data_IF_301164125020
#
_entry.id   IF_301164125020
#
_cell.length_a   1.000
_cell.length_b   1.000
_cell.length_c   1.000
_cell.angle_alpha   90.00
_cell.angle_beta   90.00
_cell.angle_gamma   90.00
#
_symmetry.space_group_name_H-M   'P 1'
#
loop_
_entity.id
_entity.type
_entity.pdbx_description
1 polymer ?
#
# COMPACT_ATOMS: atom_id res chain seq x y z
N UNK A 1 8.27 32.90 -1.63
CA UNK A 1 6.68 34.22 -2.21
C UNK A 1 5.93 33.51 -3.16
N UNK A 2 6.14 34.59 -3.56
CA UNK A 2 5.12 35.20 -4.99
C UNK A 2 4.14 34.14 -5.85
N UNK A 3 4.71 32.62 -6.12
CA UNK A 3 4.51 31.54 -6.58
C UNK A 3 3.15 30.71 -5.64
N UNK A 4 3.45 30.54 -4.16
CA UNK A 4 2.64 30.07 -3.33
C UNK A 4 1.41 30.60 -3.13
N UNK A 5 1.38 32.18 -2.85
CA UNK A 5 0.64 33.58 -2.59
C UNK A 5 -0.33 33.06 -4.09
N UNK A 6 0.09 32.83 -5.22
CA UNK A 6 -0.48 32.77 -6.70
C UNK A 6 -1.63 32.08 -7.02
N UNK A 7 -0.63 30.59 -6.26
CA UNK A 7 -1.17 29.18 -6.30
C UNK A 7 -2.32 29.46 -4.98
N UNK A 8 -2.14 29.75 -4.12
CA UNK A 8 -3.31 29.93 -3.11
C UNK A 8 -4.19 30.86 -3.45
N UNK A 9 -4.23 32.12 -4.10
CA UNK A 9 -5.36 32.53 -4.34
C UNK A 9 -6.40 31.99 -6.03
N UNK A 10 -5.62 31.29 -6.50
CA UNK A 10 -6.13 30.31 -7.23
C UNK A 10 -7.03 28.60 -6.28
N UNK A 11 -6.42 28.39 -5.09
CA UNK A 11 -7.33 27.59 -4.48
C UNK A 11 -8.58 27.99 -4.27
N UNK A 12 -8.28 29.24 -3.77
CA UNK A 12 -9.59 29.76 -2.93
C UNK A 12 -10.62 30.04 -4.00
N UNK A 13 -10.24 30.32 -5.71
CA UNK A 13 -11.09 30.61 -6.62
C UNK A 13 -12.15 29.14 -6.80
N UNK A 14 -10.95 28.07 -6.86
CA UNK A 14 -11.92 27.23 -7.04
C UNK A 14 -12.64 26.48 -6.04
N UNK A 15 -12.38 26.97 -4.46
CA UNK A 15 -13.00 26.59 -3.45
C UNK A 15 -14.55 26.76 -3.58
N UNK A 16 -14.99 28.39 -3.55
CA UNK A 16 -15.45 29.08 -4.00
C UNK A 16 -16.65 28.72 -5.33
N UNK A 17 -16.36 28.21 -6.26
CA UNK A 17 -16.65 27.63 -7.62
C UNK A 17 -17.42 26.23 -7.21
N UNK A 18 -16.44 25.73 -6.06
CA UNK A 18 -16.79 24.64 -6.01
C UNK A 18 -18.58 24.33 -5.02
N UNK A 19 -18.63 25.32 -4.17
CA UNK A 19 -19.04 25.97 -3.06
C UNK A 19 -20.49 26.36 -3.63
N UNK A 20 -20.39 26.73 -4.95
CA UNK A 20 -21.55 27.29 -5.79
C UNK A 20 -21.81 26.22 -6.17
N UNK A 21 -21.09 25.27 -6.91
CA UNK A 21 -21.87 23.95 -7.73
C UNK A 21 -22.53 23.30 -7.09
N UNK A 22 -22.37 23.00 -5.45
CA UNK A 22 -22.86 22.21 -4.64
C UNK A 22 -24.38 23.16 -4.04
N UNK A 23 -24.31 24.25 -4.12
CA UNK A 23 -25.48 25.20 -3.77
C UNK A 23 -26.53 25.58 -4.76
N UNK A 24 -25.86 25.36 -5.84
CA UNK A 24 -27.01 25.57 -7.27
C UNK A 24 -27.70 24.08 -7.70
N UNK A 25 -28.86 24.34 -6.84
CA UNK A 25 -29.81 23.21 -7.13
C UNK A 25 -30.28 23.00 -8.51
N UNK A 26 -29.72 21.96 -8.89
CA UNK A 26 -29.80 21.81 -10.20
C UNK A 26 -30.99 20.29 -10.05
N UNK A 27 -32.05 20.71 -11.47
CA UNK A 27 -32.88 19.58 -11.70
C UNK A 27 -32.34 18.60 -12.25
N UNK A 28 -32.20 17.17 -11.85
CA UNK A 28 -31.53 16.36 -12.37
C UNK A 28 -32.83 15.42 -13.30
N UNK A 29 -33.34 15.79 -14.38
CA UNK A 29 -34.60 14.84 -14.90
C UNK A 29 -34.22 13.93 -15.62
N UNK A 30 -33.00 13.75 -15.95
CA UNK A 30 -32.30 12.70 -16.92
C UNK A 30 -30.89 12.02 -16.66
N UNK A 31 -30.47 11.03 -17.27
CA UNK A 31 -29.68 9.91 -15.98
C UNK A 31 -28.12 10.80 -16.88
N UNK A 32 -28.07 11.37 -18.27
CA UNK A 32 -27.13 12.30 -17.97
C UNK A 32 -26.81 13.31 -17.17
N UNK A 33 -27.91 13.78 -16.86
CA UNK A 33 -27.63 15.53 -16.34
C UNK A 33 -26.95 14.46 -14.58
N UNK A 34 -27.38 13.51 -14.19
CA UNK A 34 -26.38 13.44 -12.92
C UNK A 34 -24.91 12.72 -13.51
N UNK A 35 -24.77 12.44 -14.40
CA UNK A 35 -23.40 11.81 -14.78
C UNK A 35 -22.57 12.77 -15.29
N UNK A 36 -23.17 13.84 -15.79
CA UNK A 36 -22.05 15.53 -16.31
C UNK A 36 -22.21 16.41 -14.91
N UNK A 37 -22.96 16.29 -14.16
CA UNK A 37 -22.82 17.07 -12.66
C UNK A 37 -21.41 16.37 -11.87
N UNK A 38 -21.55 14.84 -11.49
CA UNK A 38 -20.96 14.32 -11.26
C UNK A 38 -19.20 14.52 -11.75
N UNK A 39 -19.02 14.15 -12.70
CA UNK A 39 -18.24 14.03 -13.55
C UNK A 39 -17.55 15.74 -13.40
N UNK A 40 -18.13 17.04 -13.65
CA UNK A 40 -17.46 18.11 -13.39
C UNK A 40 -17.35 18.56 -12.35
N UNK A 41 -18.14 18.12 -10.76
CA UNK A 41 -17.61 17.93 -9.90
C UNK A 41 -16.06 17.45 -9.40
N UNK A 42 -16.59 15.88 -9.73
CA UNK A 42 -14.93 15.48 -9.55
C UNK A 42 -13.82 16.08 -10.24
N UNK A 43 -13.76 16.47 -11.86
CA UNK A 43 -12.89 16.83 -12.64
C UNK A 43 -12.36 18.03 -11.42
N UNK A 44 -13.10 19.22 -10.83
CA UNK A 44 -12.75 20.58 -9.84
C UNK A 44 -12.57 19.91 -8.92
N UNK A 45 -12.87 18.80 -8.04
CA UNK A 45 -11.90 18.37 -7.01
C UNK A 45 -10.66 17.58 -7.04
N UNK A 46 -10.55 17.20 -8.13
CA UNK A 46 -9.33 16.64 -8.95
C UNK A 46 -8.19 17.40 -9.34
N UNK A 47 -8.57 18.55 -9.53
CA UNK A 47 -7.94 19.64 -9.78
C UNK A 47 -7.64 20.37 -8.82
N UNK A 48 -8.62 21.04 -8.04
CA UNK A 48 -7.75 21.90 -6.05
C UNK A 48 -7.13 20.80 -5.80
N UNK A 49 -7.61 19.19 -5.50
CA UNK A 49 -6.12 18.34 -5.20
C UNK A 49 -4.66 18.67 -5.86
N UNK A 50 -4.69 18.82 -7.21
CA UNK A 50 -3.43 18.94 -7.58
C UNK A 50 -2.98 20.32 -7.37
N UNK A 51 -3.70 21.47 -7.20
CA UNK A 51 -3.21 22.78 -6.79
C UNK A 51 -2.59 22.68 -5.49
N UNK A 52 -3.11 22.00 -4.47
CA UNK A 52 -2.97 21.71 -2.97
C UNK A 52 -1.17 21.03 -2.86
N UNK A 53 -1.20 20.03 -4.11
CA UNK A 53 0.14 19.35 -4.06
C UNK A 53 1.11 20.24 -4.45
N UNK A 54 0.91 20.92 -5.33
CA UNK A 54 1.71 22.36 -6.05
C UNK A 54 2.63 23.06 -4.90
N UNK A 55 1.74 23.56 -4.50
CA UNK A 55 1.38 24.26 -2.93
C UNK A 55 2.45 23.35 -2.48
N UNK A 56 2.26 22.45 -1.70
CA UNK A 56 2.68 21.65 -0.80
C UNK A 56 4.30 21.45 -1.28
N UNK A 57 4.69 21.18 -2.59
CA UNK A 57 5.42 21.26 -3.22
C UNK A 57 6.58 22.29 -3.30
N UNK A 58 6.17 23.81 -3.36
CA UNK A 58 6.67 24.48 -3.21
C UNK A 58 7.25 25.06 -2.11
N UNK A 59 6.22 25.00 -1.38
CA UNK A 59 6.48 24.89 0.01
C UNK A 59 7.72 24.39 0.74
N UNK A 60 7.63 23.09 0.47
CA UNK A 60 9.00 21.72 0.64
C UNK A 60 10.21 22.34 -0.14
N UNK A 61 10.16 23.00 -1.05
CA UNK A 61 11.44 23.95 -1.91
C UNK A 61 11.65 25.26 -1.09
N UNK A 62 11.10 25.71 -0.75
CA UNK A 62 11.42 27.24 0.20
C UNK A 62 12.06 26.59 1.44
N UNK A 63 11.28 25.54 2.29
CA UNK A 63 11.82 25.18 3.79
C UNK A 63 13.57 24.79 3.73
N UNK A 64 13.62 24.21 2.45
CA UNK A 64 14.79 23.05 2.05
C UNK A 64 16.30 24.39 1.37
N UNK A 65 15.65 25.60 1.57
CA UNK A 65 16.64 26.52 1.10
C UNK A 65 16.64 27.79 2.22
N UNK A 66 16.34 27.28 3.00
CA UNK A 66 16.58 27.91 4.57
C UNK A 66 15.56 29.40 4.72
N UNK A 67 14.75 29.42 3.67
CA UNK A 67 13.77 30.65 3.77
C UNK A 67 12.63 30.33 4.71
N UNK A 68 12.18 30.92 5.81
CA UNK A 68 10.93 31.01 6.66
C UNK A 68 9.80 31.20 6.13
N UNK A 69 9.17 29.70 5.97
CA UNK A 69 8.06 29.78 5.40
C UNK A 69 6.84 30.84 6.28
N UNK A 70 6.52 31.63 5.46
CA UNK A 70 5.19 32.52 6.93
C UNK A 70 4.14 31.23 7.38
N UNK A 71 3.86 30.95 9.11
CA UNK A 71 3.04 30.34 9.66
C UNK A 71 1.51 30.63 9.22
N UNK A 72 0.83 31.39 8.92
CA UNK A 72 -0.08 32.00 7.75
C UNK A 72 -0.31 31.50 6.96
N UNK A 73 0.68 30.96 6.06
CA UNK A 73 0.37 30.05 4.60
C UNK A 73 0.39 28.77 4.85
N UNK A 74 0.85 27.72 6.19
CA UNK A 74 0.80 27.00 6.38
C UNK A 74 -0.57 26.46 6.95
N UNK A 75 -1.36 27.10 7.37
CA UNK A 75 -2.52 27.23 8.10
C UNK A 75 -3.58 27.29 7.44
N UNK A 76 -3.43 28.26 6.10
CA UNK A 76 -4.33 28.29 4.50
C UNK A 76 -4.16 27.19 3.63
N UNK A 77 -3.15 26.44 3.74
CA UNK A 77 -2.56 25.57 3.00
C UNK A 77 -3.77 24.14 3.79
N UNK A 78 -3.40 24.03 5.23
CA UNK A 78 -4.35 23.11 5.82
C UNK A 78 -5.35 23.20 6.43
N UNK A 79 -6.48 24.67 6.17
CA UNK A 79 -7.52 24.94 5.09
C UNK A 79 -8.02 24.39 4.17
N UNK A 80 -7.61 24.11 3.30
CA UNK A 80 -7.66 23.70 1.94
C UNK A 80 -7.51 22.49 1.77
N UNK A 81 -6.75 21.64 2.47
CA UNK A 81 -6.49 20.22 2.94
C UNK A 81 -7.80 19.49 3.73
N UNK A 82 -8.30 20.14 4.45
CA UNK A 82 -9.58 19.74 5.18
C UNK A 82 -10.44 19.74 4.18
N UNK A 83 -10.71 21.37 4.09
CA UNK A 83 -11.99 21.77 2.56
C UNK A 83 -11.96 20.49 1.72
N UNK A 84 -10.80 20.13 1.36
CA UNK A 84 -10.73 19.20 -0.43
C UNK A 84 -11.30 17.71 0.43
N UNK A 85 -11.04 17.12 1.50
CA UNK A 85 -11.43 16.05 2.31
C UNK A 85 -12.82 16.00 2.24
N UNK A 86 -13.78 17.04 2.67
CA UNK A 86 -15.17 17.79 2.78
C UNK A 86 -15.83 17.66 1.42
N UNK A 87 -15.06 18.13 0.54
CA UNK A 87 -15.71 18.06 -0.63
C UNK A 87 -16.07 16.74 -1.55
N UNK A 88 -14.46 15.65 -1.43
CA UNK A 88 -14.78 14.39 -1.34
C UNK A 88 -15.97 13.51 -0.84
N UNK A 89 -15.91 13.91 0.60
CA UNK A 89 -17.32 13.65 1.09
C UNK A 89 -18.55 13.79 0.66
N UNK A 90 -18.64 15.10 0.98
CA UNK A 90 -19.99 15.51 0.03
C UNK A 90 -20.44 15.31 -0.97
N UNK A 91 -19.06 14.86 -2.01
CA UNK A 91 -19.72 14.32 -3.19
C UNK A 91 -20.11 12.91 -3.11
N UNK A 92 -19.34 12.20 -2.45
CA UNK A 92 -19.91 10.73 -2.00
C UNK A 92 -20.78 10.19 -1.34
N UNK A 93 -21.68 11.60 -0.43
CA UNK A 93 -22.98 11.51 -0.08
C UNK A 93 -23.76 11.63 -0.85
N UNK A 94 -23.97 13.05 -1.47
CA UNK A 94 -24.69 13.37 -2.74
C UNK A 94 -24.72 11.51 -3.41
N UNK A 95 -23.85 11.01 -4.00
CA UNK A 95 -24.09 10.13 -5.06
C UNK A 95 -25.14 9.00 -4.69
N UNK A 96 -24.66 8.65 -3.30
CA UNK A 96 -25.28 7.72 -2.05
C UNK A 96 -27.06 7.97 -2.57
N UNK A 97 -27.27 9.01 -2.19
CA UNK A 97 -28.62 9.85 -1.93
C UNK A 97 -29.35 9.79 -3.64
N UNK A 98 -28.40 9.91 -4.37
CA UNK A 98 -29.11 9.96 -5.97
C UNK A 98 -28.78 8.34 -6.63
N UNK A 99 -27.98 8.14 -6.27
CA UNK A 99 -27.87 6.85 -7.16
C UNK A 99 -29.05 6.22 -7.55
N UNK A 100 -30.33 5.74 -6.36
CA UNK A 100 -31.31 5.08 -6.78
C UNK A 100 -32.53 5.93 -7.67
N UNK A 101 -32.41 6.89 -8.26
CA UNK A 101 -33.23 7.82 -9.11
C UNK A 101 -32.03 7.67 -10.04
N UNK A 102 -31.32 8.03 -10.46
CA UNK A 102 -30.22 7.86 -11.62
C UNK A 102 -30.47 6.05 -11.79
N UNK A 103 -29.96 4.68 -11.09
CA UNK A 103 -30.86 3.60 -11.79
C UNK A 103 -31.99 3.53 -12.26
N UNK A 104 -33.06 4.16 -11.80
CA UNK A 104 -34.40 4.17 -12.11
C UNK A 104 -34.68 4.55 -13.41
N UNK A 105 -33.71 6.02 -13.73
CA UNK A 105 -34.37 6.35 -15.28
C UNK A 105 -33.32 5.80 -16.42
N UNK A 106 -31.96 4.84 -16.30
CA UNK A 106 -31.36 4.13 -16.91
C UNK A 106 -32.24 3.07 -17.16
N UNK A 107 -32.82 2.65 -16.10
CA UNK A 107 -34.04 1.57 -16.85
C UNK A 107 -34.86 1.91 -17.54
N UNK A 108 -35.27 2.60 -17.40
CA UNK A 108 -36.49 3.39 -18.07
C UNK A 108 -36.15 3.76 -19.44
N UNK A 109 -34.85 4.65 -19.69
CA UNK A 109 -34.39 4.84 -20.86
C UNK A 109 -34.44 3.49 -21.91
N UNK A 110 -33.55 2.68 -20.75
CA UNK A 110 -33.49 1.41 -21.57
C UNK A 110 -34.83 0.37 -22.52
N UNK A 111 -35.70 0.89 -21.37
CA UNK A 111 -37.40 -0.30 -21.71
C UNK A 111 -37.65 0.66 -22.73
N UNK A 112 -37.58 1.46 -22.73
CA UNK A 112 -38.53 2.66 -23.75
C UNK A 112 -37.80 2.85 -25.26
N UNK A 113 -35.95 2.72 -25.24
CA UNK A 113 -34.97 2.20 -26.19
C UNK A 113 -35.61 0.52 -27.10
N UNK A 114 -36.09 -0.22 -26.02
CA UNK A 114 -36.66 -1.57 -26.47
C UNK A 114 -38.16 -1.48 -27.08
N UNK A 115 -38.45 -0.33 -26.48
CA UNK A 115 -39.95 -0.40 -27.19
C UNK A 115 -39.78 0.14 -28.12
N UNK A 116 -39.11 0.86 -28.86
CA UNK A 116 -39.02 1.95 -30.43
C UNK A 116 -38.53 0.84 -31.12
N UNK A 117 -37.24 -0.37 -30.68
CA UNK A 117 -37.09 -1.17 -31.69
C UNK A 117 -38.15 -2.24 -32.21
N UNK A 118 -38.69 -2.76 -31.16
CA UNK A 118 -39.84 -3.13 -31.52
C UNK A 118 -41.29 -2.85 -32.25
N UNK A 119 -41.24 -1.75 -32.64
CA UNK A 119 -42.17 -0.89 -33.42
C UNK A 119 -41.91 -0.95 -34.66
N UNK A 120 -40.79 -1.01 -34.90
CA UNK A 120 -40.40 -0.71 -36.95
C UNK A 120 -40.02 -1.87 -37.83
N UNK A 121 -40.73 -3.05 -37.16
CA UNK A 121 -40.77 -4.70 -37.90
C UNK A 121 -41.90 -4.80 -38.39
N UNK A 122 -42.97 -3.77 -38.46
CA UNK A 122 -44.07 -4.76 -39.22
C UNK A 122 -44.65 -3.15 -40.71
N UNK A 123 -44.27 -3.22 -41.50
CA UNK A 123 -44.62 -3.40 -43.25
C UNK A 123 -43.26 -3.37 -43.80
N UNK A 124 -43.24 -4.18 -45.13
CA UNK A 124 -44.50 -4.34 -46.09
C UNK A 124 -43.91 -5.19 -47.01
N UNK A 125 -45.54 -5.49 -47.97
CA UNK A 125 -45.29 -6.76 -48.94
C UNK A 125 -44.46 -6.38 -50.36
N UNK A 126 -43.82 -7.57 -50.44
CA UNK A 126 -43.82 -8.58 -51.91
C UNK A 126 -43.93 -7.63 -53.16
N UNK A 127 -42.85 -7.61 -53.96
CA UNK A 127 -42.23 -8.28 -55.39
C UNK A 127 -41.00 -7.27 -55.82
N UNK A 128 -40.02 -7.78 -55.29
CA UNK A 128 -38.69 -7.54 -55.82
C UNK A 128 -37.87 -8.76 -55.11
N UNK A 129 -38.47 -9.78 -55.08
CA UNK A 129 -37.91 -10.80 -54.08
C UNK A 129 -36.40 -11.32 -54.08
N UNK A 130 -35.87 -11.24 -55.69
CA UNK A 130 -34.39 -11.58 -55.76
C UNK A 130 -33.36 -10.48 -55.50
N UNK A 131 -34.15 -9.44 -56.38
CA UNK A 131 -32.92 -8.10 -55.99
C UNK A 131 -32.72 -7.30 -55.03
N UNK A 132 -33.81 -7.67 -54.29
CA UNK A 132 -34.38 -7.21 -53.20
C UNK A 132 -33.33 -7.96 -51.89
N UNK A 133 -33.26 -9.39 -52.09
CA UNK A 133 -32.57 -10.43 -51.23
C UNK A 133 -31.15 -10.57 -51.41
N UNK A 134 -30.78 -10.31 -52.58
CA UNK A 134 -29.17 -9.21 -52.84
C UNK A 134 -29.12 -7.82 -52.20
N UNK A 135 -29.54 -7.42 -52.59
CA UNK A 135 -29.31 -5.79 -51.50
C UNK A 135 -29.49 -5.89 -50.07
N UNK A 136 -30.43 -6.75 -49.96
CA UNK A 136 -30.33 -6.78 -48.10
C UNK A 136 -29.40 -7.90 -47.65
N UNK A 137 -29.32 -9.08 -48.73
CA UNK A 137 -27.81 -9.73 -48.16
C UNK A 137 -26.58 -8.85 -48.17
N UNK A 138 -26.24 -8.19 -49.33
CA UNK A 138 -25.72 -7.47 -49.27
C UNK A 138 -25.40 -6.07 -48.22
N UNK A 139 -26.26 -5.41 -48.35
CA UNK A 139 -26.40 -3.88 -47.00
C UNK A 139 -26.26 -4.95 -45.41
N UNK A 140 -26.76 -6.29 -45.29
CA UNK A 140 -26.56 -7.00 -44.44
C UNK A 140 -24.93 -7.16 -44.11
N UNK A 141 -24.25 -7.81 -45.14
CA UNK A 141 -22.89 -8.37 -44.86
C UNK A 141 -21.92 -6.83 -44.77
N UNK A 142 -22.60 -5.40 -45.13
CA UNK A 142 -22.28 -4.56 -45.41
C UNK A 142 -22.01 -3.70 -43.37
N UNK A 143 -23.19 -4.21 -43.26
CA UNK A 143 -23.63 -4.12 -41.89
C UNK A 143 -22.74 -4.82 -40.71
N UNK A 144 -22.74 -6.20 -41.25
CA UNK A 144 -21.63 -7.08 -40.37
C UNK A 144 -20.24 -6.68 -40.52
N UNK A 145 -19.73 -5.82 -41.65
CA UNK A 145 -18.28 -5.93 -41.73
C UNK A 145 -18.16 -4.62 -40.91
N UNK A 146 -18.93 -3.50 -40.67
CA UNK A 146 -18.83 -2.40 -40.03
C UNK A 146 -19.20 -2.69 -38.55
N UNK A 147 -19.84 -3.35 -37.97
CA UNK A 147 -20.43 -4.36 -36.90
C UNK A 147 -19.13 -5.05 -36.28
N UNK A 148 -18.00 -5.51 -37.46
CA UNK A 148 -16.97 -6.23 -37.24
C UNK A 148 -15.72 -5.25 -36.70
N UNK A 149 -15.89 -3.97 -37.49
CA UNK A 149 -14.52 -2.90 -37.44
C UNK A 149 -15.17 -2.22 -36.31
N UNK A 150 -16.41 -2.07 -35.94
CA UNK A 150 -16.40 -1.23 -34.73
C UNK A 150 -16.14 -1.99 -33.49
N UNK A 151 -16.05 -3.56 -33.47
CA UNK A 151 -15.41 -4.60 -32.55
C UNK A 151 -14.46 -4.48 -32.62
N UNK A 152 -13.60 -4.23 -33.55
CA UNK A 152 -12.52 -4.58 -34.29
C UNK A 152 -11.64 -3.25 -33.00
N UNK A 153 -12.68 -1.87 -33.44
CA UNK A 153 -11.73 -0.90 -32.90
C UNK A 153 -12.09 -0.96 -31.57
N UNK A 154 -13.02 -1.28 -30.71
CA UNK A 154 -13.59 -1.34 -29.56
C UNK A 154 -12.66 -2.47 -28.40
N UNK A 155 -12.27 -3.28 -29.52
CA UNK A 155 -11.34 -4.36 -28.67
C UNK A 155 -9.64 -3.51 -28.82
N UNK A 156 -9.22 -2.57 -29.65
CA UNK A 156 -7.97 -2.23 -29.43
C UNK A 156 -8.05 -1.05 -29.05
N UNK A 157 -9.17 -0.37 -29.16
CA UNK A 157 -9.29 0.57 -27.45
C UNK A 157 -9.53 0.19 -25.94
N UNK A 158 -9.77 -1.08 -26.10
CA UNK A 158 -9.88 -1.87 -24.64
C UNK A 158 -8.33 -1.94 -24.76
N UNK A 159 -7.82 -3.23 -25.65
CA UNK A 159 -6.67 -3.22 -25.52
C UNK A 159 -5.46 -2.48 -24.95
N UNK A 160 -5.88 -0.92 -25.75
CA UNK A 160 -5.06 0.69 -24.98
C UNK A 160 -5.19 0.57 -23.46
N UNK A 161 -6.58 0.26 -23.38
CA UNK A 161 -7.33 0.93 -22.04
C UNK A 161 -6.19 -0.15 -20.95
N UNK A 162 -6.25 -1.44 -21.17
CA UNK A 162 -5.98 -2.81 -20.59
C UNK A 162 -3.81 -2.08 -20.04
N UNK A 163 -3.81 -1.44 -21.53
CA UNK A 163 -2.15 -1.10 -21.41
C UNK A 163 -1.93 -0.01 -20.27
N UNK A 164 -3.19 0.74 -20.09
CA UNK A 164 -3.03 2.02 -19.43
C UNK A 164 -3.36 1.29 -18.18
N UNK A 165 -3.97 0.77 -17.52
CA UNK A 165 -4.29 -0.14 -16.43
C UNK A 165 -3.17 -0.67 -15.53
N UNK A 166 -2.36 -1.47 -16.92
CA UNK A 166 -0.68 -2.28 -15.96
C UNK A 166 -0.18 -1.38 -15.98
N UNK A 167 -0.15 0.20 -15.98
CA UNK A 167 0.68 1.33 -15.95
C UNK A 167 0.33 1.65 -14.68
N UNK A 168 -1.16 1.92 -14.41
CA UNK A 168 -1.65 2.64 -12.94
C UNK A 168 -1.06 1.37 -11.73
N UNK A 169 -1.12 0.06 -12.18
CA UNK A 169 -1.09 -1.28 -11.50
C UNK A 169 0.17 -1.05 -10.76
N UNK A 170 1.32 -0.85 -11.85
CA UNK A 170 2.63 -0.75 -11.47
C UNK A 170 2.80 0.60 -10.69
N UNK A 171 2.20 1.54 -10.82
CA UNK A 171 2.37 2.69 -9.72
C UNK A 171 1.59 2.47 -8.54
N UNK A 172 0.57 1.80 -8.22
CA UNK A 172 -0.19 1.27 -7.15
C UNK A 172 0.99 0.46 -6.20
N UNK A 173 1.46 -0.42 -7.04
CA UNK A 173 2.70 -1.29 -6.28
C UNK A 173 4.17 -0.62 -5.61
N UNK A 174 4.47 0.39 -6.49
CA UNK A 174 5.31 1.25 -6.25
C UNK A 174 5.32 2.20 -4.92
N UNK A 175 3.67 2.72 -4.76
CA UNK A 175 3.35 3.44 -3.92
C UNK A 175 3.21 2.60 -2.36
N UNK A 176 2.61 1.52 -2.81
CA UNK A 176 2.09 0.35 -1.92
C UNK A 176 3.62 0.27 -1.16
N UNK A 177 4.69 -0.32 -1.66
CA UNK A 177 5.81 -0.65 -1.06
C UNK A 177 6.43 0.76 -0.55
N UNK A 178 6.92 1.74 -0.76
CA UNK A 178 7.01 2.99 -0.39
C UNK A 178 6.50 2.83 1.00
N UNK A 179 4.87 3.12 0.99
CA UNK A 179 4.65 3.02 1.97
C UNK A 179 4.56 1.91 3.02
N UNK A 180 4.52 0.78 2.54
CA UNK A 180 5.19 -0.49 3.63
C UNK A 180 7.09 -0.39 4.24
N UNK A 181 7.75 0.30 3.17
CA UNK A 181 9.05 0.84 3.98
C UNK A 181 8.78 1.93 4.95
N UNK A 182 8.05 3.12 4.94
CA UNK A 182 7.98 3.82 6.26
C UNK A 182 7.53 3.71 6.89
N UNK A 183 6.25 2.10 6.95
CA UNK A 183 5.81 2.37 8.16
C UNK A 183 6.49 0.53 8.89
N UNK A 184 7.33 0.36 8.37
CA UNK A 184 8.60 -0.46 8.58
C UNK A 184 9.64 0.36 9.33
N UNK A 185 9.95 1.22 8.83
CA UNK A 185 11.01 2.58 9.51
C UNK A 185 10.29 3.19 11.23
N UNK A 186 9.28 3.46 10.80
CA UNK A 186 8.24 3.72 11.80
C UNK A 186 8.38 2.91 13.00
N UNK A 187 7.83 1.88 12.62
CA UNK A 187 8.25 0.56 14.00
C UNK A 187 9.76 0.35 13.90
N UNK A 188 10.41 0.43 13.17
CA UNK A 188 11.96 0.47 13.71
C UNK A 188 12.22 1.37 14.75
N UNK A 189 12.18 2.81 14.39
CA UNK A 189 12.29 3.73 15.39
C UNK A 189 11.27 3.19 16.85
N UNK A 190 9.99 3.09 16.70
CA UNK A 190 8.92 2.76 17.68
C UNK A 190 10.01 1.44 18.39
N UNK A 191 10.17 0.80 18.06
CA UNK A 191 11.24 -0.40 18.84
C UNK A 191 12.81 0.11 19.47
N UNK A 192 13.14 0.80 18.47
CA UNK A 192 14.68 1.92 19.46
C UNK A 192 14.49 2.74 20.60
N UNK A 193 13.15 3.14 20.16
CA UNK A 193 12.72 3.53 21.19
C UNK A 193 11.97 3.13 22.63
N UNK A 194 11.57 1.92 22.33
CA UNK A 194 11.28 1.12 22.94
C UNK A 194 12.50 0.21 24.17
N UNK A 195 13.42 0.20 23.39
CA UNK A 195 14.50 -0.57 23.72
C UNK A 195 15.67 0.58 24.66
N UNK A 196 15.42 1.85 24.51
CA UNK A 196 15.99 2.70 25.22
C UNK A 196 14.86 2.52 26.84
N UNK A 197 13.98 2.78 26.71
CA UNK A 197 13.28 2.68 27.80
C UNK A 197 13.46 1.30 28.66
N UNK A 198 13.99 0.34 28.18
CA UNK A 198 14.04 -1.19 28.91
C UNK A 198 15.44 -1.67 29.17
N UNK A 199 16.43 -0.56 28.86
CA UNK A 199 17.79 -0.47 29.06
C UNK A 199 17.78 0.67 30.39
N UNK A 200 16.91 1.45 30.24
CA UNK A 200 16.65 2.70 31.28
C UNK A 200 15.98 2.28 32.99
N UNK A 201 14.99 0.78 32.65
CA UNK A 201 14.64 0.05 33.89
C UNK A 201 15.46 -0.62 33.80
N UNK A 202 16.40 -1.41 33.22
CA UNK A 202 17.63 -2.47 33.90
C UNK A 202 18.65 -2.38 34.52
N UNK A 203 19.09 -0.54 33.99
CA UNK A 203 19.72 -0.32 34.56
C UNK A 203 19.53 0.43 36.34
N UNK A 204 18.10 0.69 36.39
CA UNK A 204 17.66 1.09 37.57
C UNK A 204 17.25 0.03 38.66
N UNK A 205 16.90 -1.44 37.60
CA UNK A 205 16.71 -2.28 38.65
C UNK A 205 18.08 -3.00 39.00
N UNK A 206 18.91 -2.89 38.05
CA UNK A 206 20.53 -3.17 38.05
C UNK A 206 21.18 -2.63 39.57
N UNK A 207 21.10 -1.10 39.78
CA UNK A 207 21.30 -0.33 40.81
C UNK A 207 20.62 -0.42 42.34
N UNK A 208 19.00 -0.84 42.14
CA UNK A 208 18.53 -1.30 43.24
C UNK A 208 18.62 -2.85 43.54
N UNK A 209 19.04 -3.71 42.72
CA UNK A 209 19.50 -4.89 43.39
C UNK A 209 21.25 -4.76 43.64
N UNK A 210 21.78 -4.25 43.59
CA UNK A 210 23.15 -3.54 43.51
C UNK A 210 23.36 -3.72 45.21
N UNK A 211 22.10 -2.23 45.80
CA UNK A 211 22.72 -1.88 47.03
C UNK A 211 21.58 -2.89 48.07
N UNK A 212 20.48 -3.78 47.28
CA UNK A 212 20.34 -4.91 48.31
C UNK A 212 21.13 -5.99 48.32
N UNK A 213 21.86 -6.25 47.45
CA UNK A 213 22.88 -7.35 47.46
C UNK A 213 23.98 -6.64 47.93
N UNK A 214 24.43 -5.28 48.17
CA UNK A 214 25.48 -5.08 49.28
C UNK A 214 24.57 -4.92 50.40
N UNK A 215 23.45 -4.24 51.42
CA UNK A 215 22.62 -4.82 52.15
C UNK A 215 22.67 -5.71 52.85
N UNK A 216 22.32 -6.92 52.28
CA UNK A 216 21.56 -8.40 52.84
C UNK A 216 23.86 -8.95 53.22
N UNK A 217 24.75 -8.67 52.79
CA UNK A 217 25.93 -9.10 52.70
C UNK A 217 25.79 -10.19 51.34
N UNK A 218 25.40 -10.49 50.34
CA UNK A 218 25.39 -11.20 49.95
C UNK A 218 26.78 -11.24 48.48
N UNK A 219 27.11 -10.42 48.60
CA UNK A 219 28.89 -9.99 48.25
C UNK A 219 29.91 -11.01 48.60
N UNK A 220 29.58 -11.52 49.44
CA UNK A 220 30.34 -12.30 50.19
C UNK A 220 29.96 -13.81 50.09
N UNK A 221 28.65 -14.42 49.56
CA UNK A 221 28.19 -15.69 49.32
C UNK A 221 28.68 -15.36 47.72
N UNK A 222 28.56 -15.00 47.21
CA UNK A 222 28.42 -14.65 45.58
C UNK A 222 29.97 -14.92 45.16
N UNK A 223 31.23 -14.45 45.90
CA UNK A 223 32.47 -14.42 45.89
C UNK A 223 32.89 -16.00 46.62
N UNK A 224 31.77 -16.39 47.04
CA UNK A 224 32.61 -17.96 48.07
C UNK A 224 31.80 -18.99 46.56
N UNK A 225 30.48 -18.38 45.99
CA UNK A 225 29.88 -19.54 45.26
C UNK A 225 30.78 -19.76 43.93
N UNK A 226 31.32 -18.33 43.64
CA UNK A 226 32.22 -18.19 42.15
C UNK A 226 33.47 -18.93 42.55
N UNK A 227 34.22 -18.86 43.91
CA UNK A 227 35.10 -19.80 43.96
C UNK A 227 34.52 -20.95 44.09
N UNK A 228 33.79 -21.50 44.34
CA UNK A 228 33.22 -23.07 44.44
C UNK A 228 33.40 -23.53 43.17
N UNK A 229 33.02 -22.48 41.91
CA UNK A 229 32.60 -22.62 40.73
C UNK A 229 33.67 -23.07 40.10
N UNK A 230 34.66 -22.31 40.05
CA UNK A 230 36.07 -22.01 40.14
C UNK A 230 36.83 -23.65 40.32
N UNK A 231 36.78 -23.49 41.66
CA UNK A 231 37.44 -25.11 41.66
C UNK A 231 36.23 -26.20 41.42
N UNK A 232 35.42 -26.30 41.50
CA UNK A 232 34.43 -27.52 40.44
C UNK A 232 34.78 -27.59 38.96
N UNK A 233 35.18 -26.22 38.39
CA UNK A 233 35.41 -26.67 36.99
C UNK A 233 37.47 -27.20 37.06
N UNK A 234 38.13 -26.90 38.16
CA UNK A 234 39.92 -27.27 38.20
C UNK A 234 39.44 -28.80 38.30
N UNK A 235 38.86 -29.18 39.22
CA UNK A 235 38.57 -30.67 39.67
C UNK A 235 37.85 -31.55 38.42
N UNK A 236 36.92 -31.01 37.89
CA UNK A 236 36.50 -31.42 36.64
C UNK A 236 37.82 -31.83 35.59
N UNK A 237 38.48 -30.80 35.16
CA UNK A 237 39.74 -30.41 34.51
C UNK A 237 40.41 -31.65 35.21
N UNK A 238 40.61 -31.57 36.40
CA UNK A 238 42.07 -32.49 36.61
C UNK A 238 41.69 -33.81 36.49
N UNK A 239 40.06 -34.28 36.99
CA UNK A 239 39.66 -35.65 36.43
C UNK A 239 39.78 -36.02 35.05
N UNK A 240 39.59 -35.16 34.01
CA UNK A 240 39.82 -35.33 32.86
C UNK A 240 41.11 -35.48 32.08
N UNK A 241 42.11 -35.11 33.10
CA UNK A 241 43.40 -35.72 32.94
C UNK A 241 44.06 -36.88 33.45
N UNK A 242 43.16 -37.26 34.47
CA UNK A 242 43.81 -38.19 35.35
C UNK A 242 43.10 -39.57 34.48
N UNK A 243 41.40 -39.70 33.93
CA UNK A 243 40.75 -40.31 33.27
C UNK A 243 41.76 -40.80 31.61
N UNK A 244 41.97 -39.11 30.79
CA UNK A 244 42.84 -39.00 29.96
C UNK A 244 44.33 -40.33 29.71
N UNK A 245 44.87 -39.97 31.33
CA UNK A 245 46.42 -40.59 31.50
C UNK A 245 45.89 -41.97 31.71
N UNK A 246 44.96 -42.45 32.50
CA UNK A 246 44.22 -43.94 32.43
C UNK A 246 43.56 -44.33 31.16
N UNK A 247 43.64 -43.77 30.11
CA UNK A 247 42.75 -44.29 29.00
C UNK A 247 44.32 -44.80 28.17
N UNK A 248 45.29 -43.59 28.24
CA UNK A 248 46.19 -43.80 27.59
C UNK A 248 47.49 -44.87 27.74
N UNK A 249 47.77 -45.41 29.12
CA UNK A 249 48.51 -46.16 29.21
C UNK A 249 47.23 -47.47 28.95
N UNK A 250 46.44 -47.71 29.17
CA UNK A 250 45.51 -48.56 28.80
C UNK A 250 45.35 -49.00 27.21
N UNK A 251 45.53 -47.98 26.67
CA UNK A 251 45.95 -48.03 24.74
C UNK A 251 47.23 -48.63 24.69
N UNK A 252 48.51 -47.86 25.26
CA UNK A 252 49.39 -48.60 25.79
C UNK A 252 49.60 -49.83 25.39
N UNK A 253 48.94 -50.24 26.66
CA UNK A 253 48.79 -51.85 27.09
C UNK A 253 48.08 -52.56 26.29
N UNK A 254 47.18 -52.43 25.03
CA UNK A 254 46.06 -52.82 24.65
C UNK A 254 47.46 -53.01 22.58
N UNK A 255 48.53 -51.69 22.17
CA UNK A 255 49.41 -51.83 21.56
C UNK A 255 50.30 -52.76 21.32
N UNK A 256 50.82 -52.75 22.99
CA UNK A 256 51.63 -53.68 22.89
C UNK A 256 51.22 -55.43 22.68
N UNK A 257 50.30 -55.57 23.13
CA UNK A 257 49.47 -57.15 22.87
C UNK A 257 49.31 -57.37 21.77
N UNK A 258 48.64 -56.13 20.62
CA UNK A 258 48.70 -56.37 19.49
C UNK A 258 49.64 -56.29 18.17
N UNK A 259 50.70 -56.06 18.91
CA UNK A 259 52.30 -56.27 18.41
C UNK A 259 52.61 -57.28 19.01
N UNK A 260 52.30 -57.60 19.88
CA UNK A 260 53.21 -59.11 20.37
C UNK A 260 52.29 -60.50 19.33
N UNK A 261 50.79 -60.16 18.98
CA UNK A 261 50.39 -61.00 18.93
C UNK A 261 50.67 -61.18 16.83
N UNK A 262 51.01 -59.98 16.50
CA UNK A 262 50.88 -59.92 14.99
C UNK A 262 52.80 -60.04 14.36
N UNK A 263 53.71 -60.12 15.31
CA UNK A 263 55.21 -60.67 15.31
C UNK A 263 54.80 -62.19 15.51
N UNK A 264 54.03 -63.15 16.04
CA UNK A 264 53.74 -64.64 16.39
C UNK A 264 53.19 -65.14 14.89
N UNK A 265 52.62 -64.59 13.94
CA UNK A 265 52.11 -65.08 12.77
C UNK A 265 52.83 -64.98 11.94
N UNK A 266 53.94 -63.88 11.92
CA UNK A 266 54.97 -63.63 10.77
C UNK A 266 56.22 -64.85 10.79
N UNK A 267 56.50 -65.30 11.89
CA UNK A 267 57.37 -66.37 11.82
C UNK A 267 56.76 -68.17 11.95
N UNK A 268 55.48 -68.02 11.16
CA UNK A 268 55.29 -69.59 10.92
C UNK A 268 55.32 -69.78 9.47
#
# INVERSE_FOLDING_TARGET
MNKINSTLNHMQLVNENLKKLFLTQQDFNDHDSYLLFRGKVSKRIVYYASLISQCNNNISVCENADESVDEYVKEKLEYHIKTLRNYKRELSKWWMEHKKNYYRLCVHNILDKKKCESHDTIKTSGTDVNDLHLKDTKNMMINEINRMKNAKSQLLESSHILKKQDKIFTMFESRLKSSAQLILSIRKKAEKDSKYVWYSFFFFVSVCCYIILRRLGFIRAIITLIKLLFFAIFYLLKFCIRVFYLFKTKNKENDFSTSADISKSVTS
#
